data_IF_709926927324
#
_entry.id   IF_709926927324
#
_cell.length_a   1.000
_cell.length_b   1.000
_cell.length_c   1.000
_cell.angle_alpha   90.00
_cell.angle_beta   90.00
_cell.angle_gamma   90.00
#
_symmetry.space_group_name_H-M   'P 1'
#
loop_
_entity.id
_entity.type
_entity.pdbx_description
1 polymer ?
#
# COMPACT_ATOMS: atom_id res chain seq x y z
N UNK A 1 -20.79 18.55 34.10
CA UNK A 1 -19.28 18.45 33.14
C UNK A 1 -20.68 17.90 31.66
N UNK A 2 -20.66 19.00 30.65
CA UNK A 2 -21.44 18.99 29.68
C UNK A 2 -21.10 18.13 28.90
N UNK A 3 -21.90 17.06 28.34
CA UNK A 3 -22.03 16.03 27.36
C UNK A 3 -22.45 16.50 26.05
N UNK A 4 -21.06 16.93 25.41
CA UNK A 4 -20.77 18.13 24.18
C UNK A 4 -21.62 16.35 23.37
N UNK A 5 -22.87 16.86 22.67
CA UNK A 5 -23.69 16.05 21.80
C UNK A 5 -23.05 15.33 20.89
N UNK A 6 -23.05 14.01 20.91
CA UNK A 6 -22.83 13.32 19.88
C UNK A 6 -23.28 13.41 18.43
N UNK A 7 -24.36 14.18 18.33
CA UNK A 7 -24.86 14.40 17.04
C UNK A 7 -23.93 15.60 16.33
N UNK A 8 -23.36 16.24 17.15
CA UNK A 8 -22.34 17.46 16.46
C UNK A 8 -21.02 16.79 15.80
N UNK A 9 -20.55 15.93 16.51
CA UNK A 9 -19.25 15.38 16.19
C UNK A 9 -19.80 14.41 14.82
N UNK A 10 -20.99 13.92 15.08
CA UNK A 10 -21.77 13.47 13.80
C UNK A 10 -21.78 14.38 11.89
N UNK A 11 -22.38 15.31 12.70
CA UNK A 11 -22.93 16.73 11.51
C UNK A 11 -21.50 17.30 11.45
N UNK A 12 -20.37 17.23 11.86
CA UNK A 12 -18.96 17.64 11.46
C UNK A 12 -17.93 16.51 10.79
N UNK A 13 -18.58 15.40 11.02
CA UNK A 13 -17.75 14.61 10.26
C UNK A 13 -18.40 14.32 8.66
N UNK A 14 -19.97 14.77 9.07
CA UNK A 14 -20.84 14.08 7.68
C UNK A 14 -20.08 15.50 7.09
N UNK A 15 -19.87 16.90 7.34
CA UNK A 15 -20.07 17.82 6.56
C UNK A 15 -18.30 17.63 6.47
N UNK A 16 -17.57 16.77 6.91
CA UNK A 16 -15.88 16.66 6.05
C UNK A 16 -15.50 15.29 5.28
N UNK A 17 -17.06 14.75 5.50
CA UNK A 17 -17.20 13.86 4.47
C UNK A 17 -17.67 14.35 2.88
N UNK A 18 -18.36 15.86 3.01
CA UNK A 18 -18.56 16.59 1.96
C UNK A 18 -17.14 16.75 1.09
N UNK A 19 -16.30 17.16 1.21
CA UNK A 19 -14.86 17.43 1.18
C UNK A 19 -14.36 15.90 0.67
N UNK A 20 -14.67 14.65 0.51
CA UNK A 20 -14.09 13.54 -0.29
C UNK A 20 -14.34 13.77 -1.17
N UNK A 21 -13.11 13.78 -2.13
CA UNK A 21 -13.61 13.55 -3.42
C UNK A 21 -12.88 12.30 -3.91
N UNK A 22 -13.65 11.85 -5.17
CA UNK A 22 -12.94 10.80 -5.60
C UNK A 22 -11.37 10.95 -6.20
N UNK A 23 -10.79 9.85 -5.99
CA UNK A 23 -9.22 10.66 -6.06
C UNK A 23 -9.33 9.86 -7.93
N UNK A 24 -8.95 11.03 -8.14
CA UNK A 24 -8.84 11.29 -9.62
C UNK A 24 -8.01 12.61 -9.99
N UNK A 25 -6.68 12.06 -9.96
CA UNK A 25 -5.40 12.58 -10.83
C UNK A 25 -5.24 12.09 -12.25
N UNK A 26 -6.64 13.29 -13.06
CA UNK A 26 -5.89 12.46 -14.25
C UNK A 26 -4.31 13.33 -15.05
N UNK A 27 -3.68 11.96 -15.51
CA UNK A 27 -2.72 12.22 -16.34
C UNK A 27 -2.73 12.97 -17.21
N UNK A 28 -1.43 13.36 -17.52
CA UNK A 28 -1.27 14.02 -19.64
C UNK A 28 -0.09 13.65 -19.72
N UNK A 29 0.53 12.47 -19.11
CA UNK A 29 1.87 12.00 -19.56
C UNK A 29 1.45 11.07 -19.97
N UNK A 30 1.73 10.25 -21.15
CA UNK A 30 1.71 8.75 -21.36
C UNK A 30 2.72 8.24 -21.03
N UNK A 31 2.20 6.99 -19.62
CA UNK A 31 2.83 6.22 -19.69
C UNK A 31 3.85 4.76 -20.17
N UNK A 32 4.68 4.47 -20.56
CA UNK A 32 4.53 3.40 -21.28
C UNK A 32 5.33 2.11 -19.86
N UNK A 33 3.43 1.00 -20.41
CA UNK A 33 3.94 -0.23 -19.96
C UNK A 33 4.56 -0.73 -18.51
N UNK A 34 6.02 -0.57 -18.85
CA UNK A 34 7.16 -1.21 -18.71
C UNK A 34 7.92 -0.20 -17.56
N UNK A 35 7.60 0.92 -17.18
CA UNK A 35 7.92 2.26 -16.78
C UNK A 35 7.47 2.39 -15.56
N UNK A 36 8.10 2.12 -14.27
CA UNK A 36 7.34 1.86 -13.23
C UNK A 36 6.87 3.51 -12.51
N UNK A 37 5.78 3.98 -12.12
CA UNK A 37 4.96 5.34 -11.67
C UNK A 37 5.43 5.56 -10.01
N UNK A 38 6.09 4.62 -9.33
CA UNK A 38 6.35 5.00 -8.23
C UNK A 38 7.51 3.81 -7.45
N UNK A 39 8.28 4.49 -7.10
CA UNK A 39 9.42 3.37 -5.87
C UNK A 39 8.60 3.66 -4.60
N UNK A 40 8.74 2.12 -4.04
CA UNK A 40 8.18 1.82 -2.44
C UNK A 40 9.21 1.45 -1.54
N UNK A 41 9.61 2.30 -0.23
CA UNK A 41 10.16 0.94 0.36
C UNK A 41 9.30 0.97 1.43
N UNK A 42 9.23 -0.42 2.55
CA UNK A 42 8.66 -0.68 2.84
C UNK A 42 9.16 -1.60 4.51
N UNK A 43 8.82 -1.24 5.52
CA UNK A 43 9.20 -2.11 6.38
C UNK A 43 8.02 -2.86 7.70
N UNK A 44 8.49 -4.50 7.49
CA UNK A 44 7.25 -5.23 8.02
C UNK A 44 6.16 -5.23 7.11
N UNK A 45 5.62 -5.89 7.31
CA UNK A 45 4.11 -6.05 6.75
C UNK A 45 3.81 -6.96 5.65
N UNK A 46 4.43 -8.44 6.18
CA UNK A 46 4.54 -9.68 5.44
C UNK A 46 5.69 -9.78 4.19
N UNK A 47 5.98 -8.48 4.08
CA UNK A 47 6.35 -8.87 2.78
C UNK A 47 8.21 -8.71 3.21
N UNK A 48 8.65 -9.38 4.52
CA UNK A 48 10.18 -9.14 4.83
C UNK A 48 10.56 -8.27 6.00
N UNK A 49 11.38 -7.65 6.63
CA UNK A 49 11.95 -6.97 7.64
C UNK A 49 12.18 -5.34 6.79
N UNK A 50 12.66 -5.39 5.74
CA UNK A 50 12.73 -4.14 5.10
C UNK A 50 12.31 -5.00 3.41
N UNK A 51 11.83 -4.23 2.55
CA UNK A 51 11.37 -4.39 1.21
C UNK A 51 11.11 -3.28 0.80
N UNK A 52 11.87 -3.69 -0.77
CA UNK A 52 11.78 -2.09 -2.17
C UNK A 52 10.98 -2.81 -2.95
N UNK A 53 10.48 -1.78 -4.01
CA UNK A 53 9.13 -2.32 -5.21
C UNK A 53 9.46 -1.22 -5.68
N UNK A 54 8.50 -1.23 -6.86
CA UNK A 54 7.81 -0.69 -8.03
C UNK A 54 6.40 -0.69 -8.30
N UNK A 55 6.06 0.37 -8.50
CA UNK A 55 4.68 0.37 -8.27
C UNK A 55 4.44 0.95 -9.98
N UNK A 56 3.10 0.55 -10.53
CA UNK A 56 2.15 1.08 -11.40
C UNK A 56 1.25 1.39 -11.42
N UNK A 57 0.39 2.13 -12.26
CA UNK A 57 -0.80 3.21 -12.46
C UNK A 57 -1.80 1.80 -13.25
N UNK A 58 -2.77 1.14 -12.72
CA UNK A 58 -3.34 0.12 -13.76
C UNK A 58 -4.81 0.98 -14.17
N UNK A 59 -5.50 2.21 -14.24
CA UNK A 59 -6.01 3.00 -14.39
C UNK A 59 -5.48 4.54 -14.55
N UNK A 60 -6.10 5.12 -15.57
CA UNK A 60 -6.27 6.75 -15.53
C UNK A 60 -6.52 7.14 -14.86
N UNK A 61 -7.20 7.31 -13.94
CA UNK A 61 -7.75 8.09 -12.60
C UNK A 61 -6.33 8.11 -11.44
N UNK A 62 -5.55 6.84 -11.57
CA UNK A 62 -4.24 6.57 -10.88
C UNK A 62 -5.10 6.35 -9.23
N UNK A 63 -6.11 5.43 -9.09
CA UNK A 63 -6.42 5.08 -7.59
C UNK A 63 -6.46 4.16 -7.35
N UNK A 64 -5.44 3.27 -8.66
CA UNK A 64 -5.45 1.88 -8.34
C UNK A 64 -3.79 1.85 -8.71
N UNK A 65 -3.13 0.51 -8.20
CA UNK A 65 -1.56 0.74 -8.22
C UNK A 65 -1.73 -0.72 -7.90
N UNK A 66 -0.51 -1.58 -8.86
CA UNK A 66 0.05 -2.94 -8.76
C UNK A 66 1.45 -2.47 -8.21
N UNK A 67 2.04 -2.87 -6.99
CA UNK A 67 3.65 -2.37 -6.19
C UNK A 67 3.93 -4.09 -6.71
N UNK A 68 5.13 -4.44 -7.23
CA UNK A 68 6.06 -5.48 -7.19
C UNK A 68 6.73 -5.18 -6.16
N UNK A 69 7.26 -5.82 -5.63
CA UNK A 69 8.24 -5.91 -4.36
C UNK A 69 9.68 -7.09 -3.80
N UNK A 70 10.12 -6.69 -3.68
CA UNK A 70 10.88 -7.63 -2.92
C UNK A 70 11.28 -7.71 -1.45
N UNK A 71 11.66 -8.28 -0.65
CA UNK A 71 11.90 -8.18 0.84
C UNK A 71 12.84 -8.94 1.31
N UNK A 72 13.23 -8.81 2.44
CA UNK A 72 14.32 -9.86 3.08
C UNK A 72 14.36 -9.38 4.70
N UNK A 73 14.62 -10.67 5.35
CA UNK A 73 13.99 -10.64 6.65
C UNK A 73 15.73 -11.42 7.11
N UNK A 74 16.32 -10.28 7.79
CA UNK A 74 17.69 -10.96 8.60
C UNK A 74 17.60 -11.92 9.60
N UNK A 75 18.08 -13.13 9.45
CA UNK A 75 18.27 -14.31 10.39
C UNK A 75 18.14 -13.84 12.03
N UNK A 76 18.87 -12.56 12.31
CA UNK A 76 18.18 -12.38 13.86
C UNK A 76 16.97 -11.92 14.03
N UNK A 77 15.90 -11.59 13.15
CA UNK A 77 14.67 -11.06 13.28
C UNK A 77 13.60 -11.93 13.30
N UNK A 78 13.47 -13.16 12.38
CA UNK A 78 12.99 -14.45 12.43
C UNK A 78 12.99 -15.40 10.88
N UNK A 79 14.74 -15.48 10.74
CA UNK A 79 15.17 -16.37 9.57
C UNK A 79 15.93 -15.48 8.58
N UNK A 80 16.51 -16.10 7.63
CA UNK A 80 17.10 -15.81 6.71
C UNK A 80 16.40 -16.05 5.32
N UNK A 81 15.12 -15.00 4.92
CA UNK A 81 14.12 -14.96 4.45
C UNK A 81 13.78 -13.93 3.12
N UNK A 82 13.74 -14.56 1.85
CA UNK A 82 13.67 -13.66 1.26
C UNK A 82 11.94 -14.09 0.45
N UNK A 83 11.40 -12.12 0.31
CA UNK A 83 10.59 -12.47 -0.05
C UNK A 83 9.51 -11.96 -1.18
N UNK A 84 9.00 -12.16 -2.12
CA UNK A 84 8.45 -11.57 -3.37
C UNK A 84 7.23 -11.21 -3.50
N UNK A 85 6.50 -9.79 -3.41
CA UNK A 85 5.36 -9.54 -3.08
C UNK A 85 4.64 -9.04 -4.31
N UNK A 86 3.33 -9.28 -4.35
CA UNK A 86 2.57 -8.52 -5.63
C UNK A 86 1.46 -7.31 -4.98
N UNK A 87 1.36 -6.59 -4.74
CA UNK A 87 0.11 -5.97 -3.54
C UNK A 87 -0.65 -4.95 -4.67
N UNK A 88 -2.12 -5.42 -5.02
CA UNK A 88 -3.39 -4.10 -5.35
C UNK A 88 -3.47 -3.19 -4.05
N UNK A 89 -3.44 -1.76 -4.83
CA UNK A 89 -4.13 -1.11 -3.52
C UNK A 89 -5.11 -0.37 -4.59
N UNK A 90 -6.01 -0.07 -3.87
CA UNK A 90 -7.25 1.38 -4.53
C UNK A 90 -7.54 2.25 -3.49
N UNK A 91 -7.47 3.77 -4.06
CA UNK A 91 -7.35 4.93 -2.99
C UNK A 91 -8.72 5.38 -3.68
N UNK A 92 -10.07 4.96 -3.51
CA UNK A 92 -11.48 5.44 -3.72
C UNK A 92 -11.44 6.85 -2.90
N UNK A 93 -11.00 7.62 -1.88
CA UNK A 93 -11.29 8.42 -1.50
C UNK A 93 -9.93 9.69 -1.55
N UNK A 94 -10.01 10.90 -2.00
CA UNK A 94 -8.88 11.69 -1.45
C UNK A 94 -9.13 13.48 -0.99
N UNK A 95 -8.91 13.81 0.25
CA UNK A 95 -9.33 14.78 0.90
C UNK A 95 -8.03 15.59 0.82
N UNK A 96 -8.28 16.94 0.08
CA UNK A 96 -6.90 18.23 0.32
C UNK A 96 -6.99 19.00 1.07
N UNK A 97 -5.92 18.75 1.84
CA UNK A 97 -5.10 19.23 3.15
C UNK A 97 -5.00 20.77 3.02
N UNK A 98 -3.72 20.97 1.96
CA UNK A 98 -3.22 22.47 1.20
C UNK A 98 -3.35 22.44 0.11
N UNK A 99 -2.72 23.08 -0.74
CA UNK A 99 -2.00 22.73 -2.34
C UNK A 99 -1.26 21.95 -2.20
N UNK A 100 -0.20 21.74 -1.64
CA UNK A 100 0.83 21.18 -1.39
C UNK A 100 0.66 19.22 -0.60
N UNK A 101 -0.48 19.32 0.14
CA UNK A 101 -1.03 18.25 0.41
C UNK A 101 -1.88 17.23 0.26
N UNK A 102 -2.17 15.97 0.20
CA UNK A 102 -3.47 15.44 0.03
C UNK A 102 -3.64 14.01 1.41
N UNK A 103 -4.99 13.88 1.74
CA UNK A 103 -4.53 12.81 2.39
C UNK A 103 -5.53 11.77 1.85
N UNK A 104 -5.20 10.26 1.60
CA UNK A 104 -6.09 9.30 0.80
C UNK A 104 -6.38 8.20 2.36
N UNK A 105 -7.54 8.24 2.66
CA UNK A 105 -8.06 8.39 4.33
C UNK A 105 -8.36 6.36 4.70
N UNK A 106 -8.26 5.80 3.21
CA UNK A 106 -8.79 4.49 3.10
C UNK A 106 -8.81 3.91 1.98
N UNK A 107 -7.34 2.86 1.76
CA UNK A 107 -7.29 2.62 0.65
C UNK A 107 -6.91 1.12 1.05
N UNK A 108 -7.92 -0.03 0.53
CA UNK A 108 -8.04 -1.06 1.07
C UNK A 108 -7.44 -1.71 0.01
N UNK A 109 -6.85 -2.62 -0.24
CA UNK A 109 -5.83 -3.54 -0.97
C UNK A 109 -5.73 -5.17 -0.38
N UNK A 110 -5.32 -6.15 -1.50
CA UNK A 110 -4.84 -7.30 -1.25
C UNK A 110 -3.52 -7.46 -1.91
N UNK A 111 -2.70 -8.23 -1.10
CA UNK A 111 -1.45 -8.90 -1.73
C UNK A 111 -1.16 -10.62 -1.57
N UNK A 112 -0.16 -10.59 -2.22
CA UNK A 112 0.00 -12.49 -2.40
C UNK A 112 1.71 -12.09 -1.94
N UNK A 113 2.07 -12.71 -1.30
CA UNK A 113 3.79 -12.83 -0.92
C UNK A 113 4.14 -14.68 -1.48
N UNK A 114 5.09 -14.66 -1.30
CA UNK A 114 6.07 -15.39 -1.82
C UNK A 114 7.18 -16.02 -0.99
N UNK A 115 7.41 -16.79 0.00
CA UNK A 115 8.34 -16.43 0.94
C UNK A 115 9.46 -18.23 0.15
N UNK A 116 10.56 -17.19 -0.06
CA UNK A 116 11.76 -18.42 -0.89
C UNK A 116 12.55 -19.10 0.32
N UNK A 117 12.69 -20.00 0.58
CA UNK A 117 13.53 -20.39 1.42
C UNK A 117 12.94 -22.25 1.55
N UNK A 118 14.12 -22.85 1.65
CA UNK A 118 14.08 -24.64 2.25
C UNK A 118 12.52 -24.74 3.31
N UNK A 119 12.83 -24.17 4.38
CA UNK A 119 11.52 -24.12 5.07
C UNK A 119 10.39 -23.74 4.68
N UNK A 120 9.88 -23.58 3.26
CA UNK A 120 8.74 -23.51 2.78
C UNK A 120 8.51 -23.75 1.73
N UNK A 121 7.37 -25.22 1.47
CA UNK A 121 7.56 -25.96 0.42
C UNK A 121 6.22 -25.12 -0.78
N UNK A 122 6.83 -25.05 -1.61
CA UNK A 122 6.20 -24.50 -2.89
C UNK A 122 5.44 -25.18 -3.85
N UNK A 123 5.54 -26.73 -3.51
CA UNK A 123 4.49 -27.30 -3.97
C UNK A 123 3.31 -27.25 -3.13
N UNK A 124 2.28 -28.54 -3.58
CA UNK A 124 0.83 -27.67 -3.03
C UNK A 124 0.39 -29.23 -2.44
N UNK A 125 1.42 -30.01 -2.46
CA UNK A 125 1.21 -31.62 -1.96
C UNK A 125 2.28 -32.00 -0.45
N UNK A 126 2.33 -30.84 0.06
CA UNK A 126 3.23 -31.03 1.09
C UNK A 126 3.45 -31.77 2.13
N UNK A 127 4.68 -32.76 1.89
CA UNK A 127 5.08 -33.83 1.87
C UNK A 127 5.69 -33.57 3.91
N UNK A 128 5.66 -32.19 4.48
CA UNK A 128 6.16 -31.99 5.85
C UNK A 128 4.80 -31.87 7.09
N UNK A 129 3.59 -31.99 6.28
CA UNK A 129 2.15 -31.92 7.14
C UNK A 129 1.01 -33.00 6.58
N UNK A 130 0.69 -33.37 7.87
CA UNK A 130 0.10 -34.54 7.68
C UNK A 130 -1.23 -34.65 6.24
N UNK A 131 -1.46 -35.43 5.47
CA UNK A 131 -2.12 -35.27 4.69
C UNK A 131 -3.41 -34.34 4.59
N UNK A 132 -4.09 -33.70 3.73
CA UNK A 132 -5.07 -32.71 3.51
C UNK A 132 -5.18 -31.64 5.02
N UNK A 133 -3.73 -31.61 5.62
CA UNK A 133 -4.11 -29.73 6.49
C UNK A 133 -3.76 -29.08 5.81
N UNK A 134 -2.90 -28.82 4.95
CA UNK A 134 -2.66 -28.12 3.52
C UNK A 134 -2.94 -28.30 2.35
N UNK A 135 -4.09 -27.29 1.55
CA UNK A 135 -4.17 -27.48 0.29
C UNK A 135 -3.84 -26.63 -0.88
N UNK A 136 -2.98 -26.01 0.03
CA UNK A 136 -2.62 -24.57 -1.55
C UNK A 136 -0.81 -24.84 -0.10
N UNK A 137 -0.02 -24.14 -0.77
CA UNK A 137 1.22 -23.68 -1.25
C UNK A 137 1.80 -23.14 -0.05
N UNK A 138 2.52 -23.74 0.90
CA UNK A 138 2.94 -23.08 2.20
C UNK A 138 3.76 -21.86 2.00
N UNK A 139 4.83 -21.61 0.85
CA UNK A 139 5.13 -20.29 0.34
C UNK A 139 4.44 -19.28 0.15
N UNK A 140 3.27 -19.73 -0.58
CA UNK A 140 2.30 -18.55 -1.13
C UNK A 140 1.45 -18.04 0.06
N UNK A 141 1.12 -16.42 0.56
CA UNK A 141 0.75 -16.29 2.17
C UNK A 141 -0.29 -14.88 1.23
N UNK A 142 -1.40 -15.26 0.63
CA UNK A 142 -2.60 -13.79 0.61
C UNK A 142 -2.66 -13.51 1.87
N UNK A 143 -2.56 -12.09 1.36
CA UNK A 143 -3.05 -10.92 2.22
C UNK A 143 -4.53 -9.91 2.11
N UNK A 144 -5.20 -9.48 2.72
CA UNK A 144 -5.83 -7.90 3.18
C UNK A 144 -5.58 -7.16 3.89
N UNK A 145 -5.43 -5.93 3.01
CA UNK A 145 -4.83 -4.29 3.58
C UNK A 145 -5.73 -3.37 3.33
N UNK A 146 -5.47 -2.53 4.61
CA UNK A 146 -6.30 -1.34 4.87
C UNK A 146 -5.30 -0.24 5.06
N UNK A 147 -5.28 1.12 4.30
CA UNK A 147 -4.34 1.68 4.40
C UNK A 147 -4.88 3.19 4.41
N UNK A 148 -3.88 4.07 4.76
CA UNK A 148 -3.83 5.79 5.14
C UNK A 148 -2.83 6.20 4.59
N UNK A 149 -3.21 7.37 3.73
CA UNK A 149 -1.81 7.69 2.97
C UNK A 149 -1.77 9.44 3.14
N UNK A 150 -0.47 10.07 2.95
CA UNK A 150 -0.08 11.60 2.79
C UNK A 150 0.58 11.81 1.46
N UNK A 151 -0.11 12.31 0.83
CA UNK A 151 0.91 12.93 -0.57
C UNK A 151 1.51 13.48 -0.31
N UNK A 152 2.52 14.08 -0.65
CA UNK A 152 3.44 15.45 -0.73
C UNK A 152 3.77 16.04 -2.06
N UNK A 153 3.68 17.16 -2.54
CA UNK A 153 3.89 17.91 -3.26
C UNK A 153 5.77 18.66 -3.03
N UNK A 154 6.50 17.80 -3.41
CA UNK A 154 7.92 18.23 -2.98
C UNK A 154 8.14 19.94 -3.73
N UNK A 155 8.01 19.89 -4.83
CA UNK A 155 8.49 21.50 -5.78
C UNK A 155 7.11 22.31 -4.78
N UNK A 156 6.12 22.08 -4.20
CA UNK A 156 5.16 23.17 -3.86
C UNK A 156 5.90 23.50 -2.23
N UNK A 157 6.30 22.59 -1.63
CA UNK A 157 6.75 22.62 -0.81
C UNK A 157 7.96 23.80 -0.98
N UNK A 158 9.14 23.58 -1.61
CA UNK A 158 10.26 23.81 -1.75
C UNK A 158 10.36 25.84 -2.19
N UNK A 159 9.29 25.53 -2.75
CA UNK A 159 8.75 27.01 -3.49
C UNK A 159 8.37 27.96 -2.88
N UNK A 160 7.08 27.55 -1.66
CA UNK A 160 6.79 28.16 -0.23
C UNK A 160 7.73 28.42 0.77
N UNK A 161 8.72 27.51 0.99
CA UNK A 161 9.67 27.37 2.15
C UNK A 161 11.08 29.03 1.33
N UNK A 162 10.59 29.58 0.72
CA UNK A 162 11.80 30.45 -0.35
C UNK A 162 13.16 29.42 -0.50
N UNK A 163 13.25 28.36 -0.96
CA UNK A 163 14.70 27.47 -0.92
C UNK A 163 14.65 27.23 -2.58
N UNK A 164 15.41 28.42 -3.59
CA UNK A 164 15.53 27.44 -5.05
C UNK A 164 16.39 26.26 -4.98
N UNK A 165 15.34 25.42 -5.78
CA UNK A 165 16.14 23.62 -5.83
C UNK A 165 16.68 24.48 -7.80
#
# INVERSE_FOLDING_TARGET
MKTLPTKIYLLAICLYIGQIGFAQEPDSVPHKWYTPTSITVQHAGSIGFFSVGAGYFLNKSHSSTLDISYGYVPAKFGGDLNIVAAKFSWRPFAVRLTDWALILPINPGAFLSYHAGGDYDSSWDDDDYPEGYYWWSTAFRPHVTLSTEIKLDARKIFKTSGIKV
#
